data_IF_825862633493
#
_entry.id   IF_825862633493
#
_cell.length_a   1.000
_cell.length_b   1.000
_cell.length_c   1.000
_cell.angle_alpha   90.00
_cell.angle_beta   90.00
_cell.angle_gamma   90.00
#
_symmetry.space_group_name_H-M   'P 1'
#
loop_
_entity.id
_entity.type
_entity.pdbx_description
1 polymer ?
#
# COMPACT_ATOMS: atom_id res chain seq x y z
N UNK A 1 -40.01 40.28 26.08
CA UNK A 1 -40.39 41.82 25.48
C UNK A 1 -40.55 41.98 24.30
N UNK A 2 -41.38 41.11 23.54
CA UNK A 2 -42.23 41.93 22.50
C UNK A 2 -41.54 42.53 21.24
N UNK A 3 -42.14 42.81 19.77
CA UNK A 3 -41.57 42.34 18.59
C UNK A 3 -41.70 42.88 17.51
N UNK A 4 -41.84 42.03 16.70
CA UNK A 4 -42.43 42.57 14.95
C UNK A 4 -41.00 42.94 14.04
N UNK A 5 -40.68 42.57 13.37
CA UNK A 5 -41.09 42.06 11.82
C UNK A 5 -40.70 41.18 10.63
N UNK A 6 -42.07 40.82 10.63
CA UNK A 6 -42.78 40.86 8.91
C UNK A 6 -42.37 40.29 8.01
N UNK A 7 -42.14 38.82 7.51
CA UNK A 7 -42.58 38.31 6.41
C UNK A 7 -42.85 38.90 5.12
N UNK A 8 -43.48 38.69 3.87
CA UNK A 8 -42.72 37.60 2.99
C UNK A 8 -42.65 37.42 1.51
N UNK A 9 -42.07 36.30 0.73
CA UNK A 9 -42.25 35.97 -0.64
C UNK A 9 -41.41 36.83 -2.00
N UNK A 10 -40.74 35.87 -2.30
CA UNK A 10 -41.20 35.16 -3.92
C UNK A 10 -39.96 34.30 -4.15
N UNK A 11 -40.68 33.19 -4.61
CA UNK A 11 -40.17 31.83 -5.24
C UNK A 11 -39.71 32.17 -6.84
N UNK A 12 -38.82 32.07 -7.05
CA UNK A 12 -38.81 31.75 -8.70
C UNK A 12 -37.83 30.38 -8.74
N UNK A 13 -38.25 29.21 -8.75
CA UNK A 13 -37.56 28.09 -9.12
C UNK A 13 -37.32 28.32 -10.76
N UNK A 14 -36.02 27.93 -11.53
CA UNK A 14 -35.96 27.24 -12.65
C UNK A 14 -34.97 26.47 -12.81
N UNK A 15 -34.91 25.35 -13.22
CA UNK A 15 -33.90 23.90 -13.35
C UNK A 15 -33.66 23.97 -14.49
N UNK A 16 -32.43 23.89 -15.18
CA UNK A 16 -31.86 23.59 -16.43
C UNK A 16 -30.60 22.91 -16.36
N UNK A 17 -31.00 21.48 -16.63
CA UNK A 17 -30.03 20.11 -16.44
C UNK A 17 -28.35 20.33 -17.29
N UNK A 18 -27.50 19.36 -16.67
CA UNK A 18 -26.92 18.71 -17.24
C UNK A 18 -25.18 19.25 -18.12
N UNK A 19 -24.50 19.47 -17.34
CA UNK A 19 -23.71 17.33 -17.06
C UNK A 19 -23.70 16.97 -16.10
N UNK A 20 -24.21 16.41 -15.57
CA UNK A 20 -23.07 14.95 -14.65
C UNK A 20 -22.56 14.69 -15.43
N UNK A 21 -20.82 15.20 -15.69
CA UNK A 21 -19.78 14.17 -15.90
C UNK A 21 -19.87 13.42 -14.64
N UNK A 22 -20.56 12.07 -14.62
CA UNK A 22 -19.94 10.78 -14.29
C UNK A 22 -18.46 10.47 -14.61
N UNK A 23 -17.72 11.76 -14.25
CA UNK A 23 -16.06 11.26 -14.37
C UNK A 23 -16.02 8.95 -13.82
N UNK A 24 -16.01 8.48 -14.44
CA UNK A 24 -15.86 6.85 -14.05
C UNK A 24 -14.91 7.44 -12.79
N UNK A 25 -15.05 7.19 -11.85
CA UNK A 25 -14.55 6.76 -10.77
C UNK A 25 -13.70 5.54 -11.28
N UNK A 26 -12.55 6.01 -11.97
CA UNK A 26 -11.84 4.63 -12.10
C UNK A 26 -11.43 4.03 -10.68
N UNK A 27 -12.18 2.88 -10.73
CA UNK A 27 -11.83 1.99 -9.90
C UNK A 27 -10.73 1.56 -9.90
N UNK A 28 -9.89 2.65 -9.11
CA UNK A 28 -8.28 2.24 -8.74
C UNK A 28 -8.36 0.57 -8.27
N UNK A 29 -8.36 -0.27 -9.51
CA UNK A 29 -7.54 -2.16 -8.98
C UNK A 29 -6.65 -1.43 -8.21
N UNK A 30 -6.53 -1.17 -7.04
CA UNK A 30 -5.04 -1.23 -6.65
C UNK A 30 -4.42 -2.86 -6.82
N UNK A 31 -3.75 -3.00 -8.04
CA UNK A 31 -3.46 -4.25 -8.25
C UNK A 31 -2.45 -4.93 -7.35
N UNK A 32 -2.97 -5.25 -6.45
CA UNK A 32 -2.81 -6.05 -4.86
C UNK A 32 -1.32 -6.77 -5.39
N UNK A 33 0.19 -6.06 -5.17
CA UNK A 33 0.95 -6.60 -5.58
C UNK A 33 1.36 -7.95 -4.93
N UNK A 34 1.67 -9.18 -5.65
CA UNK A 34 1.66 -10.70 -5.22
C UNK A 34 2.77 -10.85 -4.17
N UNK A 35 4.08 -9.96 -4.34
CA UNK A 35 5.22 -9.76 -3.44
C UNK A 35 4.62 -8.95 -1.88
N UNK A 36 3.59 -8.56 -2.10
CA UNK A 36 3.52 -7.17 -0.47
C UNK A 36 2.51 -8.29 0.12
N UNK A 37 2.32 -9.66 -0.02
CA UNK A 37 0.96 -10.61 1.02
C UNK A 37 1.71 -11.66 1.10
N UNK A 38 1.15 -11.96 2.08
CA UNK A 38 1.37 -13.78 2.47
C UNK A 38 0.81 -14.71 1.52
N UNK A 39 2.02 -15.33 1.29
CA UNK A 39 1.06 -16.80 0.44
C UNK A 39 0.21 -17.44 1.15
N UNK A 40 -0.70 -17.80 0.37
CA UNK A 40 -1.46 -18.91 0.87
C UNK A 40 -1.07 -20.36 0.72
N UNK A 41 -0.37 -20.76 -0.35
CA UNK A 41 0.61 -22.09 -0.35
C UNK A 41 1.12 -22.72 0.55
N UNK A 42 0.74 -24.00 0.84
CA UNK A 42 1.84 -24.72 1.68
C UNK A 42 3.18 -24.17 1.77
N UNK A 43 3.36 -23.92 3.74
CA UNK A 43 4.84 -23.22 4.11
C UNK A 43 4.90 -22.07 3.09
N UNK A 44 3.64 -21.39 2.55
CA UNK A 44 4.17 -19.79 2.49
C UNK A 44 4.86 -20.01 1.41
N UNK A 45 4.45 -21.06 0.47
CA UNK A 45 5.67 -20.86 -1.15
C UNK A 45 5.08 -19.52 -1.92
N UNK A 46 6.10 -19.13 -2.53
CA UNK A 46 5.24 -17.70 -3.56
C UNK A 46 4.77 -18.15 -4.00
N UNK A 47 3.77 -17.53 -4.83
CA UNK A 47 2.91 -17.39 -6.11
C UNK A 47 3.45 -16.89 -7.18
N UNK A 48 4.38 -18.28 -7.57
CA UNK A 48 4.63 -17.82 -8.81
C UNK A 48 4.12 -17.78 -10.34
N UNK A 49 3.42 -18.47 -10.05
CA UNK A 49 1.80 -18.16 -11.16
C UNK A 49 0.90 -16.60 -11.25
N UNK A 50 1.59 -15.72 -10.24
CA UNK A 50 1.19 -14.39 -10.38
C UNK A 50 2.02 -13.15 -10.36
N UNK A 51 3.46 -13.95 -10.03
CA UNK A 51 4.64 -12.92 -9.95
C UNK A 51 4.75 -12.78 -11.18
N UNK A 52 5.28 -11.28 -11.75
CA UNK A 52 5.85 -10.76 -12.90
C UNK A 52 7.23 -10.14 -12.59
N UNK A 53 7.63 -9.89 -13.56
CA UNK A 53 9.12 -9.13 -13.83
C UNK A 53 8.65 -7.77 -12.96
N UNK A 54 7.79 -6.99 -13.51
CA UNK A 54 7.20 -6.06 -13.34
C UNK A 54 6.51 -5.66 -11.97
N UNK A 55 6.75 -7.01 -10.69
CA UNK A 55 6.34 -6.72 -9.65
C UNK A 55 7.22 -6.11 -8.96
N UNK A 56 8.93 -6.87 -9.18
CA UNK A 56 9.43 -6.64 -8.20
C UNK A 56 9.86 -5.27 -7.85
N UNK A 57 9.93 -4.25 -8.80
CA UNK A 57 10.68 -2.73 -8.15
C UNK A 57 9.42 -2.00 -7.65
N UNK A 58 8.07 -2.38 -7.65
CA UNK A 58 7.29 -1.60 -7.14
C UNK A 58 7.23 -2.25 -5.79
N UNK A 59 6.68 -3.34 -5.79
CA UNK A 59 7.00 -4.24 -4.23
C UNK A 59 8.25 -4.03 -3.63
N UNK A 60 9.57 -4.11 -3.90
CA UNK A 60 10.18 -3.62 -3.18
C UNK A 60 10.81 -2.11 -2.95
N UNK A 61 9.95 -1.18 -3.43
CA UNK A 61 10.18 0.48 -2.95
C UNK A 61 8.60 0.51 -1.97
N UNK A 62 8.15 -0.13 -2.22
CA UNK A 62 6.83 0.11 -1.29
C UNK A 62 7.14 -0.61 0.23
N UNK A 63 7.90 -1.85 0.48
CA UNK A 63 8.01 -2.72 1.28
C UNK A 63 9.18 -1.97 1.96
N UNK A 64 10.36 -1.18 1.28
CA UNK A 64 11.08 -0.94 1.82
C UNK A 64 10.72 0.82 2.76
N UNK A 65 9.55 1.34 2.12
CA UNK A 65 8.92 2.08 2.75
C UNK A 65 8.11 1.73 4.24
N UNK A 66 7.39 0.40 3.91
CA UNK A 66 6.91 -0.14 4.71
C UNK A 66 7.52 -0.21 5.99
N UNK A 67 9.10 -0.87 5.65
CA UNK A 67 9.99 -1.84 6.61
C UNK A 67 10.09 0.32 7.44
N UNK A 68 11.02 0.95 6.74
CA UNK A 68 11.03 2.33 7.58
C UNK A 68 9.78 2.69 8.48
N UNK A 69 8.72 2.55 8.32
CA UNK A 69 7.51 3.07 8.75
C UNK A 69 7.48 2.55 10.05
N UNK A 70 7.42 1.09 9.57
CA UNK A 70 7.29 0.17 11.25
C UNK A 70 8.80 0.56 12.10
N UNK A 71 9.93 0.70 11.37
CA UNK A 71 10.98 1.32 12.12
C UNK A 71 11.15 2.52 13.05
N UNK A 72 10.30 3.78 12.17
CA UNK A 72 10.25 4.73 12.62
C UNK A 72 9.34 4.49 13.99
N UNK A 73 8.08 3.93 14.10
CA UNK A 73 6.96 3.30 15.05
C UNK A 73 7.52 2.57 16.52
N UNK A 74 8.60 1.49 16.34
CA UNK A 74 9.74 1.39 17.17
C UNK A 74 10.42 3.15 17.48
N UNK A 75 10.96 3.42 17.17
CA UNK A 75 12.16 5.18 17.46
C UNK A 75 11.01 5.82 18.42
N UNK A 76 10.24 6.08 17.89
CA UNK A 76 9.27 7.04 18.32
C UNK A 76 8.24 6.62 19.27
N UNK A 77 8.26 5.85 20.24
CA UNK A 77 7.80 4.64 21.11
C UNK A 77 8.23 5.24 22.68
N UNK A 78 7.24 5.88 22.98
CA UNK A 78 7.06 6.96 24.74
C UNK A 78 7.39 6.00 25.34
N UNK A 79 6.81 4.58 25.58
CA UNK A 79 7.14 3.68 26.65
C UNK A 79 8.88 3.30 26.79
N UNK A 80 9.43 3.11 27.99
CA UNK A 80 10.93 2.76 28.56
C UNK A 80 11.30 1.74 27.42
N UNK A 81 12.46 1.63 26.56
CA UNK A 81 13.23 0.41 26.03
C UNK A 81 12.90 -0.88 26.84
N UNK A 82 12.45 -2.55 26.09
CA UNK A 82 12.38 -3.62 26.66
C UNK A 82 13.11 -4.45 26.25
N UNK A 83 13.18 -5.67 25.62
CA UNK A 83 13.36 -6.35 24.72
C UNK A 83 12.42 -6.41 23.41
N UNK A 84 11.49 -6.76 24.23
CA UNK A 84 10.30 -6.79 23.39
C UNK A 84 9.55 -5.78 22.27
N UNK A 85 9.69 -4.52 23.03
CA UNK A 85 9.06 -3.48 22.41
C UNK A 85 10.08 -3.04 21.21
N UNK A 86 12.01 -2.96 21.46
CA UNK A 86 12.54 -2.89 20.63
C UNK A 86 13.21 -3.93 19.50
N UNK A 87 13.88 -4.95 20.32
CA UNK A 87 14.49 -6.12 19.63
C UNK A 87 13.38 -7.38 19.29
N UNK A 88 12.50 -7.81 19.69
CA UNK A 88 11.65 -8.34 19.00
C UNK A 88 11.21 -7.94 17.73
N UNK A 89 10.52 -6.45 18.48
CA UNK A 89 9.87 -5.79 17.54
C UNK A 89 11.04 -5.36 15.72
N UNK A 90 12.14 -4.90 16.26
CA UNK A 90 12.79 -4.97 15.26
C UNK A 90 12.90 -6.68 14.51
N UNK A 91 12.79 -7.40 14.90
CA UNK A 91 12.89 -8.27 13.81
C UNK A 91 11.51 -8.93 13.36
N UNK A 92 10.96 -8.70 13.87
CA UNK A 92 8.99 -8.68 13.16
C UNK A 92 8.94 -7.61 12.01
N UNK A 93 10.13 -6.24 11.96
CA UNK A 93 10.02 -5.70 10.98
C UNK A 93 10.44 -5.99 9.55
N UNK A 94 10.01 -5.60 8.01
CA UNK A 94 10.42 -5.79 6.92
C UNK A 94 10.04 -7.53 6.82
N UNK A 95 8.79 -7.68 6.85
CA UNK A 95 8.39 -9.42 6.44
C UNK A 95 8.17 -9.13 5.20
N UNK A 96 7.25 -7.90 4.64
CA UNK A 96 7.44 -7.90 3.26
C UNK A 96 8.38 -7.97 2.32
N UNK A 97 9.56 -7.01 2.37
CA UNK A 97 10.82 -6.50 1.69
C UNK A 97 11.86 -7.99 1.87
N UNK A 98 11.76 -8.82 3.36
CA UNK A 98 12.17 -9.92 3.00
C UNK A 98 11.73 -10.94 1.88
N UNK A 99 10.34 -10.95 2.20
CA UNK A 99 9.15 -11.96 1.03
C UNK A 99 9.74 -11.20 -0.59
N UNK A 100 9.70 -10.13 -1.09
CA UNK A 100 10.13 -9.68 -2.36
C UNK A 100 11.43 -9.83 -2.75
N UNK A 101 12.34 -9.33 -1.58
CA UNK A 101 13.63 -9.97 -1.85
C UNK A 101 14.02 -11.32 -1.77
N UNK A 102 13.48 -12.21 -0.85
CA UNK A 102 13.92 -13.87 -1.40
C UNK A 102 13.23 -14.20 -2.86
N UNK A 103 12.28 -13.53 -2.91
CA UNK A 103 11.94 -14.44 -4.32
C UNK A 103 12.99 -13.75 -5.43
N UNK A 104 12.91 -12.57 -5.80
CA UNK A 104 14.10 -11.19 -6.46
C UNK A 104 15.53 -12.05 -7.03
N UNK A 105 16.41 -12.28 -5.23
CA UNK A 105 17.63 -13.13 -5.22
C UNK A 105 17.30 -14.74 -6.20
N UNK A 106 16.06 -14.95 -5.16
CA UNK A 106 16.07 -16.49 -5.98
C UNK A 106 15.85 -16.69 -7.77
N UNK A 107 15.65 -16.05 -8.41
CA UNK A 107 15.47 -16.01 -9.57
C UNK A 107 16.84 -14.97 -10.22
N UNK A 108 17.07 -14.04 -9.71
CA UNK A 108 18.21 -13.43 -10.89
C UNK A 108 19.35 -14.29 -10.13
N UNK A 109 19.68 -15.37 -9.47
CA UNK A 109 20.83 -16.36 -9.03
C UNK A 109 20.14 -17.43 -9.79
N UNK A 110 19.40 -18.16 -10.78
CA UNK A 110 19.15 -19.38 -10.83
C UNK A 110 18.27 -19.49 -12.64
N UNK A 111 17.04 -18.36 -12.10
CA UNK A 111 16.68 -18.35 -13.61
C UNK A 111 16.33 -16.88 -13.66
N UNK A 112 17.43 -15.89 -14.28
CA UNK A 112 17.43 -14.60 -14.80
C UNK A 112 17.33 -14.07 -16.02
N UNK A 113 17.02 -13.36 -16.53
CA UNK A 113 16.67 -12.64 -17.26
C UNK A 113 17.20 -10.90 -17.41
N UNK A 114 17.16 -10.26 -18.44
CA UNK A 114 17.46 -8.72 -18.95
C UNK A 114 16.78 -8.03 -17.99
N UNK A 115 15.35 -8.39 -17.95
CA UNK A 115 14.44 -7.36 -16.95
C UNK A 115 14.94 -7.38 -15.43
N UNK A 116 15.11 -8.58 -14.92
CA UNK A 116 15.57 -8.93 -13.59
C UNK A 116 16.95 -8.28 -13.69
N UNK A 117 17.95 -8.51 -14.49
CA UNK A 117 19.23 -8.27 -14.25
C UNK A 117 19.14 -6.34 -14.27
N UNK A 118 17.83 -5.78 -14.92
CA UNK A 118 17.99 -4.07 -15.08
C UNK A 118 17.35 -3.90 -14.12
N UNK A 119 16.76 -4.93 -12.93
CA UNK A 119 16.20 -3.78 -11.64
C UNK A 119 17.57 -3.92 -10.58
N UNK A 120 18.41 -5.25 -10.90
CA UNK A 120 19.01 -5.39 -9.96
C UNK A 120 20.43 -4.62 -10.24
N UNK A 121 20.88 -3.89 -11.11
CA UNK A 121 21.92 -3.01 -11.09
C UNK A 121 21.78 -1.40 -11.05
#
# INVERSE_FOLDING_TARGET
MNPKQALPVLATALLLAACGESTPEAMETTLVNPLLEPSDLPFGAPRFDRITEADFRPAMEEAMRRQLAEVEAIVSAPEAPTFENTIVALERCGQDLGRAASVFYNLTGSATNDELQAIKA
#
